data_IF_706878681070
#
_entry.id   IF_706878681070
#
_cell.length_a   1.000
_cell.length_b   1.000
_cell.length_c   1.000
_cell.angle_alpha   90.00
_cell.angle_beta   90.00
_cell.angle_gamma   90.00
#
_symmetry.space_group_name_H-M   'P 1'
#
loop_
_entity.id
_entity.type
_entity.pdbx_description
1 polymer ?
#
# COMPACT_ATOMS: atom_id res chain seq x y z
N UNK A 1 21.46 -16.66 35.36
CA UNK A 1 21.88 -15.01 34.36
C UNK A 1 21.00 -15.06 33.22
N UNK A 2 21.03 -13.49 32.99
CA UNK A 2 20.51 -13.21 31.48
C UNK A 2 21.26 -12.32 30.67
N UNK A 3 20.98 -12.51 29.73
CA UNK A 3 21.98 -11.91 28.47
C UNK A 3 21.69 -10.92 27.58
N UNK A 4 21.69 -9.65 27.84
CA UNK A 4 20.79 -8.88 27.03
C UNK A 4 21.06 -8.37 26.16
N UNK A 5 20.45 -8.50 24.34
CA UNK A 5 20.69 -8.15 23.37
C UNK A 5 19.04 -7.40 23.02
N UNK A 6 19.98 -6.59 21.42
CA UNK A 6 19.19 -5.91 21.08
C UNK A 6 19.57 -5.89 19.26
N UNK A 7 18.27 -5.58 18.46
CA UNK A 7 18.57 -5.45 17.25
C UNK A 7 17.76 -4.36 16.66
N UNK A 8 18.45 -3.89 15.01
CA UNK A 8 17.76 -3.31 14.75
C UNK A 8 17.43 -3.63 13.75
N UNK A 9 16.25 -3.18 12.83
CA UNK A 9 15.38 -4.04 12.03
C UNK A 9 15.71 -2.97 10.48
N UNK A 10 16.30 -3.30 9.66
CA UNK A 10 16.71 -2.36 8.40
C UNK A 10 15.07 -1.95 7.49
N UNK A 11 15.25 -0.42 6.93
CA UNK A 11 13.80 -0.11 6.68
C UNK A 11 13.88 -0.45 5.01
N UNK A 12 15.09 -1.28 5.00
CA UNK A 12 15.37 -1.94 3.16
C UNK A 12 15.72 -3.24 3.36
N UNK A 13 15.25 -4.20 2.48
CA UNK A 13 15.70 -4.83 2.03
C UNK A 13 16.78 -4.96 1.31
N UNK A 14 18.07 -5.54 1.37
CA UNK A 14 19.13 -5.53 0.38
C UNK A 14 18.84 -6.62 -0.72
N UNK A 15 18.63 -5.82 -2.06
CA UNK A 15 18.76 -6.58 -2.90
C UNK A 15 19.91 -6.85 -3.97
N UNK A 16 20.44 -8.31 -4.28
CA UNK A 16 21.75 -8.32 -4.92
C UNK A 16 21.21 -8.05 -6.46
N UNK A 17 20.09 -7.53 -7.04
CA UNK A 17 19.39 -7.11 -8.52
C UNK A 17 19.63 -6.15 -8.45
N UNK A 18 20.64 -5.37 -9.17
CA UNK A 18 20.99 -3.70 -9.59
C UNK A 18 19.53 -3.04 -10.55
N UNK A 19 18.61 -4.15 -10.86
CA UNK A 19 17.71 -3.56 -11.84
C UNK A 19 16.47 -3.04 -10.64
N UNK A 20 16.63 -4.16 -9.42
CA UNK A 20 15.52 -3.49 -8.79
C UNK A 20 14.58 -2.10 -8.21
N UNK A 21 13.64 -1.20 -8.95
CA UNK A 21 13.36 -0.41 -8.41
C UNK A 21 13.47 -0.03 -6.81
N UNK A 22 13.98 1.53 -6.65
CA UNK A 22 14.51 1.33 -4.96
C UNK A 22 12.96 1.86 -4.29
N UNK A 23 11.93 1.92 -4.83
CA UNK A 23 11.02 1.60 -4.04
C UNK A 23 10.27 0.45 -3.66
N UNK A 24 11.10 -0.30 -4.82
CA UNK A 24 10.24 -1.84 -4.34
C UNK A 24 11.77 -2.83 -3.30
N UNK A 25 12.73 -2.07 -2.67
CA UNK A 25 13.61 -2.17 -1.05
C UNK A 25 12.99 -1.93 -0.46
N UNK A 26 11.57 -1.92 0.13
CA UNK A 26 10.86 -1.84 1.06
C UNK A 26 10.95 -3.01 2.26
N UNK A 27 11.08 -2.51 3.87
CA UNK A 27 10.57 -3.97 4.24
C UNK A 27 9.30 -4.46 4.33
N UNK A 28 8.74 -5.38 3.74
CA UNK A 28 7.71 -5.81 4.12
C UNK A 28 7.53 -5.88 4.99
N UNK A 29 5.58 -6.02 5.60
CA UNK A 29 5.07 -6.05 6.68
C UNK A 29 5.08 -7.70 6.55
N UNK A 30 5.00 -8.21 7.74
CA UNK A 30 4.41 -9.31 8.61
C UNK A 30 3.11 -9.88 7.68
N UNK A 31 3.08 -10.86 6.88
CA UNK A 31 1.77 -11.11 5.91
C UNK A 31 1.39 -12.31 6.06
N UNK A 32 0.86 -13.38 6.09
CA UNK A 32 0.13 -14.27 5.94
C UNK A 32 -1.23 -14.56 4.93
N UNK A 33 -1.36 -14.94 3.65
CA UNK A 33 -2.42 -14.60 2.86
C UNK A 33 -2.51 -16.01 2.46
N UNK A 34 -4.46 -16.32 2.10
CA UNK A 34 -4.21 -17.46 1.21
C UNK A 34 -4.70 -18.89 1.44
N UNK A 35 -4.92 -19.90 1.45
CA UNK A 35 -4.90 -21.04 1.61
C UNK A 35 -3.98 -21.49 2.43
N UNK A 36 -3.47 -22.00 3.23
CA UNK A 36 -2.56 -22.61 4.04
C UNK A 36 -2.77 -24.02 3.89
N UNK A 37 -2.00 -24.24 2.83
CA UNK A 37 -1.60 -25.66 2.19
C UNK A 37 -0.56 -26.41 2.84
N UNK A 38 -1.03 -27.78 3.12
CA UNK A 38 0.07 -28.34 3.93
C UNK A 38 0.51 -29.77 2.57
N UNK A 39 1.65 -29.40 3.36
CA UNK A 39 2.89 -30.93 2.41
C UNK A 39 2.50 -31.69 2.94
N UNK A 40 3.23 -32.53 2.03
CA UNK A 40 3.12 -34.55 2.70
C UNK A 40 4.18 -34.29 3.79
N UNK A 41 4.76 -34.13 4.39
CA UNK A 41 6.07 -33.26 5.49
C UNK A 41 5.19 -32.81 6.71
N UNK A 42 3.49 -32.59 6.36
CA UNK A 42 3.60 -31.65 7.76
C UNK A 42 3.57 -30.04 7.44
N UNK A 43 4.12 -29.48 6.47
CA UNK A 43 4.52 -28.19 6.30
C UNK A 43 3.53 -27.62 5.74
N UNK A 44 3.14 -26.03 6.11
CA UNK A 44 2.55 -25.26 5.80
C UNK A 44 2.99 -23.89 5.03
N UNK A 45 1.65 -23.76 4.08
CA UNK A 45 2.59 -23.25 2.96
C UNK A 45 1.38 -21.96 2.84
N UNK A 46 1.78 -20.37 2.55
CA UNK A 46 0.94 -19.93 2.22
C UNK A 46 1.02 -18.85 1.37
N UNK A 47 0.49 -17.95 0.27
CA UNK A 47 0.79 -17.28 -0.92
C UNK A 47 0.62 -15.87 -1.09
N UNK A 48 1.23 -15.08 -0.43
CA UNK A 48 2.40 -14.92 -0.24
C UNK A 48 2.50 -15.00 1.22
N UNK A 49 3.46 -15.50 1.90
CA UNK A 49 3.57 -15.59 3.48
C UNK A 49 5.58 -14.93 3.98
N UNK A 50 4.98 -13.97 4.38
CA UNK A 50 6.27 -13.55 5.33
C UNK A 50 6.16 -13.18 6.55
N UNK A 51 7.21 -14.19 7.52
CA UNK A 51 7.35 -14.49 8.84
C UNK A 51 8.47 -13.68 8.89
N UNK A 52 8.75 -13.05 10.27
CA UNK A 52 9.96 -12.91 11.24
C UNK A 52 9.86 -13.42 12.25
N UNK A 53 11.06 -13.95 13.07
CA UNK A 53 11.33 -14.61 13.97
C UNK A 53 12.58 -14.15 14.42
N UNK A 54 12.85 -14.04 15.59
CA UNK A 54 13.77 -14.13 16.26
C UNK A 54 14.47 -15.77 16.60
N UNK A 55 15.94 -16.06 16.31
CA UNK A 55 16.57 -17.62 16.30
C UNK A 55 17.68 -17.41 17.58
N UNK A 56 17.65 -18.06 18.38
CA UNK A 56 18.57 -17.51 19.61
C UNK A 56 19.43 -19.34 19.33
N UNK A 57 20.40 -19.48 18.45
CA UNK A 57 21.64 -21.07 18.58
C UNK A 57 22.26 -21.00 19.84
N UNK A 58 22.31 -21.55 20.25
CA UNK A 58 23.31 -22.34 21.24
C UNK A 58 24.49 -23.45 20.63
N UNK A 59 25.21 -23.25 20.55
CA UNK A 59 27.00 -23.88 19.89
C UNK A 59 27.44 -24.14 20.95
N UNK A 60 27.46 -25.92 21.35
CA UNK A 60 28.78 -26.29 22.28
C UNK A 60 30.07 -26.80 21.57
N UNK A 61 31.08 -25.93 21.97
CA UNK A 61 32.35 -26.09 21.70
C UNK A 61 32.88 -27.68 22.20
N UNK A 62 33.20 -28.76 21.02
CA UNK A 62 33.46 -30.07 21.21
C UNK A 62 35.10 -30.13 22.07
N UNK A 63 35.84 -30.38 22.70
CA UNK A 63 36.71 -30.60 23.32
C UNK A 63 37.51 -31.60 23.02
N UNK A 64 37.20 -32.49 22.20
CA UNK A 64 38.08 -33.61 21.59
C UNK A 64 37.34 -33.67 19.99
N UNK A 65 38.54 -34.22 19.10
CA UNK A 65 38.14 -33.54 17.71
C UNK A 65 36.79 -34.62 16.76
N UNK A 66 36.13 -35.81 17.47
CA UNK A 66 35.13 -36.93 17.32
C UNK A 66 34.06 -36.32 17.67
N UNK A 67 33.36 -35.34 18.46
CA UNK A 67 31.97 -35.22 18.77
C UNK A 67 31.66 -34.03 19.10
N UNK A 68 30.58 -33.60 17.42
CA UNK A 68 30.00 -32.30 17.54
C UNK A 68 29.02 -32.47 18.30
N UNK A 69 28.64 -31.77 19.50
CA UNK A 69 27.01 -31.67 19.71
C UNK A 69 26.07 -30.64 18.76
N UNK A 70 24.72 -31.47 18.94
CA UNK A 70 24.20 -30.38 17.83
C UNK A 70 23.61 -29.49 18.74
N UNK A 71 23.76 -28.25 17.62
CA UNK A 71 23.72 -26.69 18.55
C UNK A 71 21.99 -26.93 18.66
N UNK A 72 21.63 -26.70 20.15
CA UNK A 72 20.04 -26.07 20.62
C UNK A 72 19.79 -24.87 20.15
N UNK A 73 18.52 -25.07 18.93
CA UNK A 73 17.72 -23.52 18.77
C UNK A 73 16.65 -23.77 19.28
N UNK A 74 15.97 -22.56 19.63
CA UNK A 74 15.01 -21.96 20.05
C UNK A 74 14.53 -20.61 18.98
N UNK A 75 13.10 -20.48 18.77
CA UNK A 75 13.04 -19.31 17.97
C UNK A 75 11.19 -18.74 18.48
N UNK A 76 11.73 -17.48 18.49
CA UNK A 76 10.25 -16.28 18.78
C UNK A 76 9.43 -15.65 17.47
N UNK A 77 8.91 -15.81 17.08
CA UNK A 77 8.33 -15.22 15.99
C UNK A 77 7.54 -13.63 16.36
N UNK A 78 7.74 -12.69 15.16
CA UNK A 78 8.06 -11.59 15.46
C UNK A 78 6.83 -10.73 13.96
N UNK A 79 5.71 -10.07 14.93
CA UNK A 79 4.49 -9.58 13.77
C UNK A 79 5.33 -8.08 13.59
N UNK A 80 5.88 -8.01 12.50
CA UNK A 80 6.48 -6.55 12.06
C UNK A 80 5.11 -5.73 10.82
N UNK A 81 5.27 -4.28 11.68
CA UNK A 81 4.51 -3.72 10.84
C UNK A 81 5.04 -2.42 10.79
N UNK A 82 5.62 -2.49 9.66
CA UNK A 82 6.67 -1.02 9.18
C UNK A 82 5.76 -0.04 8.91
N UNK A 83 6.06 1.33 9.84
CA UNK A 83 5.97 2.61 9.30
C UNK A 83 6.36 2.64 8.16
N UNK A 84 5.50 3.54 7.55
CA UNK A 84 5.79 3.87 6.23
C UNK A 84 5.45 5.11 5.58
N UNK A 85 5.81 6.10 4.42
CA UNK A 85 5.90 7.40 4.34
C UNK A 85 5.09 7.73 3.44
N UNK A 86 4.24 8.67 3.23
CA UNK A 86 3.37 9.04 2.59
C UNK A 86 4.78 9.12 1.07
N UNK A 87 3.81 9.09 -0.30
CA UNK A 87 4.42 8.54 -1.51
C UNK A 87 3.88 10.02 -2.44
N UNK A 88 4.32 10.65 -3.28
CA UNK A 88 3.89 11.30 -3.92
C UNK A 88 2.76 11.02 -4.51
N UNK A 89 1.52 11.39 -5.79
CA UNK A 89 0.44 10.94 -6.13
C UNK A 89 1.00 9.88 -7.28
N UNK A 90 0.08 9.05 -7.54
CA UNK A 90 0.26 7.95 -8.19
C UNK A 90 0.57 8.50 -9.69
N UNK A 91 1.38 8.37 -10.63
CA UNK A 91 1.26 8.91 -12.22
C UNK A 91 0.15 7.64 -13.10
N UNK A 92 -0.67 8.00 -13.10
CA UNK A 92 -1.84 7.28 -13.93
C UNK A 92 -1.43 6.70 -15.03
N UNK A 93 -0.11 7.32 -15.60
CA UNK A 93 -0.46 6.88 -17.35
C UNK A 93 0.37 6.04 -17.51
N UNK A 94 1.53 5.46 -16.38
CA UNK A 94 1.78 3.95 -16.26
C UNK A 94 1.11 3.43 -15.84
N UNK A 95 -0.36 3.40 -15.45
CA UNK A 95 -1.38 2.12 -15.34
C UNK A 95 -2.66 2.60 -16.06
N UNK A 96 -2.08 2.64 -17.63
CA UNK A 96 -3.17 2.93 -18.08
C UNK A 96 -4.21 1.62 -18.35
N UNK A 97 -4.28 0.63 -17.75
CA UNK A 97 -5.29 -0.68 -17.87
C UNK A 97 -5.89 -0.53 -16.17
N UNK A 98 -5.26 0.33 -15.67
CA UNK A 98 -5.68 0.03 -13.87
C UNK A 98 -6.75 1.18 -13.56
N UNK A 99 -6.31 2.53 -13.73
CA UNK A 99 -6.69 3.82 -13.39
C UNK A 99 -7.86 4.17 -14.55
N UNK A 100 -8.81 4.84 -14.19
CA UNK A 100 -10.12 5.32 -14.72
C UNK A 100 -10.59 6.89 -13.74
N UNK A 101 -10.06 8.01 -13.87
CA UNK A 101 -10.23 8.75 -13.60
C UNK A 101 -11.22 9.52 -13.58
N UNK A 102 -11.77 9.23 -14.89
CA UNK A 102 -12.59 10.15 -16.04
C UNK A 102 -13.39 9.10 -16.59
N UNK A 103 -14.60 9.08 -16.91
CA UNK A 103 -15.68 8.74 -17.52
C UNK A 103 -16.47 9.76 -18.31
N UNK A 104 -16.92 9.63 -19.62
CA UNK A 104 -18.06 10.54 -20.21
C UNK A 104 -18.85 9.63 -21.26
N UNK A 105 -20.57 9.75 -20.71
CA UNK A 105 -21.15 8.98 -21.61
C UNK A 105 -22.46 9.53 -21.89
N UNK A 106 -22.64 9.81 -22.60
CA UNK A 106 -23.86 10.54 -23.52
C UNK A 106 -25.39 9.84 -22.39
N UNK A 107 -26.09 10.94 -22.26
CA UNK A 107 -27.22 10.57 -20.91
C UNK A 107 -28.86 11.59 -21.64
N UNK A 108 -29.70 10.63 -21.59
CA UNK A 108 -31.37 10.77 -22.03
C UNK A 108 -32.36 10.87 -21.17
N UNK A 109 -33.09 11.45 -20.88
CA UNK A 109 -34.31 11.16 -19.77
C UNK A 109 -34.79 9.80 -20.14
N UNK A 110 -34.54 9.11 -20.92
CA UNK A 110 -35.89 8.11 -21.16
C UNK A 110 -35.08 7.76 -22.80
N UNK A 111 -35.32 6.49 -23.00
CA UNK A 111 -35.08 5.55 -24.35
C UNK A 111 -35.37 6.43 -25.48
N UNK A 112 -36.52 6.53 -25.54
CA UNK A 112 -37.19 7.52 -26.62
C UNK A 112 -36.96 9.11 -26.26
N UNK A 113 -36.45 9.51 -25.59
CA UNK A 113 -35.99 10.98 -25.53
C UNK A 113 -34.80 11.13 -25.98
N UNK A 114 -34.77 12.81 -26.66
CA UNK A 114 -33.41 13.47 -26.88
C UNK A 114 -32.49 13.46 -26.14
N UNK A 115 -31.55 13.04 -26.79
CA UNK A 115 -30.27 13.32 -26.06
C UNK A 115 -29.87 14.75 -25.22
N UNK A 116 -29.61 14.59 -23.37
CA UNK A 116 -29.44 15.81 -23.03
C UNK A 116 -27.95 16.50 -23.50
N UNK A 117 -27.62 15.65 -23.62
CA UNK A 117 -25.65 15.95 -23.84
C UNK A 117 -24.99 14.89 -23.36
N UNK A 118 -23.42 15.12 -22.83
CA UNK A 118 -22.68 14.07 -22.45
C UNK A 118 -22.21 14.42 -21.22
N UNK A 119 -22.22 13.60 -20.01
CA UNK A 119 -21.91 13.95 -18.66
C UNK A 119 -20.69 13.06 -18.68
N UNK A 120 -19.94 14.29 -17.97
CA UNK A 120 -18.15 13.37 -17.72
C UNK A 120 -18.52 13.40 -15.81
N UNK A 121 -18.03 12.60 -15.83
CA UNK A 121 -17.71 11.89 -14.54
C UNK A 121 -16.08 12.19 -14.10
N UNK A 122 -15.54 12.83 -13.25
CA UNK A 122 -14.22 12.91 -12.79
C UNK A 122 -14.24 12.63 -11.35
N UNK A 123 -12.71 12.04 -10.99
CA UNK A 123 -12.12 11.93 -9.73
C UNK A 123 -10.82 11.84 -9.24
N UNK A 124 -10.19 12.65 -8.46
CA UNK A 124 -9.09 12.84 -7.83
C UNK A 124 -8.61 11.96 -7.10
N UNK A 125 -7.23 11.23 -7.24
CA UNK A 125 -6.64 11.16 -5.95
C UNK A 125 -7.09 11.24 -4.85
N UNK A 126 -7.43 10.37 -3.47
CA UNK A 126 -7.51 10.99 -2.30
C UNK A 126 -6.42 11.24 -1.68
N UNK A 127 -6.25 11.61 -0.50
CA UNK A 127 -5.24 11.62 0.31
C UNK A 127 -5.56 10.55 1.11
N UNK A 128 -3.69 10.08 1.59
CA UNK A 128 -3.78 8.55 1.58
C UNK A 128 -4.51 7.85 2.80
N UNK A 129 -5.03 7.05 3.08
CA UNK A 129 -5.25 6.37 4.17
C UNK A 129 -4.74 6.04 5.54
N UNK A 130 -4.68 6.69 6.41
CA UNK A 130 -3.38 6.91 6.98
C UNK A 130 -4.09 6.02 8.72
N UNK A 131 -3.30 5.39 9.05
CA UNK A 131 -3.24 4.39 10.49
C UNK A 131 -2.64 4.74 11.18
N UNK A 132 -2.67 4.89 12.58
CA UNK A 132 -1.84 5.42 13.54
C UNK A 132 -1.44 3.98 14.49
N UNK A 133 -1.10 3.81 15.29
CA UNK A 133 -0.91 2.73 16.00
C UNK A 133 -1.79 2.06 16.85
N UNK A 134 -2.95 2.19 17.27
CA UNK A 134 -3.93 2.21 17.82
C UNK A 134 -5.58 1.98 16.91
N UNK A 135 -5.26 2.95 16.08
CA UNK A 135 -6.29 2.87 15.39
C UNK A 135 -6.67 1.10 14.38
N UNK A 136 -7.96 1.07 14.77
CA UNK A 136 -8.96 0.56 13.90
C UNK A 136 -9.43 0.27 12.61
N UNK A 137 -9.85 1.33 12.71
CA UNK A 137 -10.08 2.09 11.32
C UNK A 137 -9.39 3.37 10.89
N UNK A 138 -9.90 3.64 9.70
CA UNK A 138 -9.30 4.71 8.98
C UNK A 138 -10.28 5.59 7.94
N UNK A 139 -9.91 7.03 7.79
CA UNK A 139 -11.25 8.09 7.06
C UNK A 139 -10.01 8.77 6.37
N UNK A 140 -10.21 8.96 4.64
CA UNK A 140 -10.44 9.62 3.92
C UNK A 140 -11.21 9.90 3.33
N UNK A 141 -10.93 10.85 2.13
CA UNK A 141 -12.02 11.57 0.91
C UNK A 141 -11.55 11.98 -0.42
N UNK A 142 -12.42 11.53 -1.22
CA UNK A 142 -12.27 11.35 -2.78
C UNK A 142 -13.49 13.12 -3.37
N UNK A 143 -12.53 13.69 -4.10
CA UNK A 143 -13.91 14.81 -4.71
C UNK A 143 -13.76 14.28 -6.09
N UNK A 144 -15.18 14.09 -6.09
CA UNK A 144 -15.47 13.60 -7.73
C UNK A 144 -16.52 15.05 -7.96
N UNK A 145 -16.49 15.29 -9.11
CA UNK A 145 -16.76 16.24 -10.44
C UNK A 145 -17.51 15.49 -11.73
N UNK A 146 -18.74 16.24 -11.63
CA UNK A 146 -19.76 16.40 -12.74
C UNK A 146 -19.57 17.55 -13.59
N UNK A 147 -19.62 17.00 -14.97
CA UNK A 147 -19.59 18.21 -15.96
C UNK A 147 -20.75 17.14 -17.03
N UNK A 148 -21.65 18.13 -17.13
CA UNK A 148 -22.29 17.73 -18.19
C UNK A 148 -22.14 18.98 -19.66
N UNK A 149 -21.90 18.68 -20.84
CA UNK A 149 -22.03 19.74 -21.87
C UNK A 149 -23.39 19.38 -22.59
N UNK A 150 -24.53 19.80 -22.61
CA UNK A 150 -25.41 20.10 -22.91
C UNK A 150 -26.07 20.63 -24.35
N UNK A 151 -27.02 19.82 -25.28
CA UNK A 151 -27.12 19.54 -26.65
C UNK A 151 -28.10 21.02 -26.86
N UNK A 152 -28.92 21.08 -26.00
CA UNK A 152 -30.25 21.69 -26.05
C UNK A 152 -30.80 22.25 -24.44
N UNK A 153 -30.83 23.52 -24.76
CA UNK A 153 -31.39 24.57 -23.45
C UNK A 153 -32.55 23.57 -22.73
N UNK A 154 -33.54 23.61 -23.72
CA UNK A 154 -34.74 23.43 -22.89
C UNK A 154 -35.02 22.69 -21.95
N UNK A 155 -34.75 21.21 -21.98
CA UNK A 155 -35.07 20.01 -20.90
C UNK A 155 -33.62 20.23 -19.90
N UNK A 156 -32.65 20.58 -19.94
CA UNK A 156 -31.77 20.34 -19.28
C UNK A 156 -32.04 20.51 -17.80
N UNK A 157 -32.22 21.70 -17.40
CA UNK A 157 -32.62 22.26 -16.08
C UNK A 157 -33.49 21.33 -15.28
N UNK A 158 -34.60 20.80 -16.21
CA UNK A 158 -35.37 19.57 -15.49
C UNK A 158 -35.00 18.24 -15.15
N UNK A 159 -33.91 18.22 -16.02
CA UNK A 159 -33.23 16.41 -16.08
C UNK A 159 -32.19 16.69 -15.08
N UNK A 160 -31.87 17.65 -14.51
CA UNK A 160 -30.74 17.89 -13.61
C UNK A 160 -31.39 17.92 -12.04
N UNK A 161 -32.20 18.74 -12.05
CA UNK A 161 -33.44 18.18 -10.54
C UNK A 161 -33.84 17.11 -10.32
N UNK A 162 -33.83 16.58 -11.50
CA UNK A 162 -34.37 15.08 -11.14
C UNK A 162 -33.39 14.08 -11.22
N UNK A 163 -32.55 14.52 -11.32
CA UNK A 163 -31.09 13.32 -11.18
C UNK A 163 -30.84 13.19 -9.61
N UNK A 164 -30.73 11.97 -9.49
CA UNK A 164 -30.44 11.46 -8.20
C UNK A 164 -29.10 10.75 -8.36
N UNK A 165 -28.19 10.39 -7.39
CA UNK A 165 -26.99 9.65 -7.37
C UNK A 165 -26.77 8.78 -6.35
N UNK A 166 -26.40 7.40 -6.36
CA UNK A 166 -25.97 6.34 -5.20
C UNK A 166 -24.74 6.18 -5.74
N UNK A 167 -24.11 6.23 -4.72
CA UNK A 167 -22.35 6.09 -5.19
C UNK A 167 -22.12 4.21 -4.11
N UNK A 168 -22.06 3.42 -5.17
CA UNK A 168 -21.28 2.12 -4.66
C UNK A 168 -19.93 2.30 -4.16
N UNK A 169 -18.63 2.00 -3.61
CA UNK A 169 -17.83 2.33 -3.21
C UNK A 169 -17.13 0.96 -2.82
N UNK A 170 -15.61 0.71 -3.43
CA UNK A 170 -15.31 -0.45 -2.36
C UNK A 170 -13.35 -0.21 -2.38
N UNK A 171 -12.89 -0.78 -1.39
CA UNK A 171 -11.33 -0.71 -1.94
C UNK A 171 -11.18 -2.03 -2.35
N UNK A 172 -10.05 -1.86 -3.48
CA UNK A 172 -9.29 -3.00 -4.07
C UNK A 172 -7.88 -3.37 -3.31
N UNK A 173 -8.14 -4.26 -3.29
CA UNK A 173 -6.75 -4.86 -2.62
C UNK A 173 -5.56 -5.78 -3.07
N UNK A 174 -4.74 -5.30 -4.36
CA UNK A 174 -3.96 -6.12 -5.10
C UNK A 174 -2.59 -6.43 -4.14
N UNK A 175 -2.10 -7.37 -4.05
CA UNK A 175 -0.87 -7.97 -3.63
C UNK A 175 -0.39 -8.87 -4.93
N UNK A 176 0.69 -8.38 -5.33
CA UNK A 176 1.33 -8.70 -6.09
C UNK A 176 2.56 -9.94 -5.13
N UNK A 177 2.87 -10.82 -6.30
CA UNK A 177 3.73 -11.87 -5.78
C UNK A 177 4.42 -12.32 -6.70
N UNK A 178 6.40 -12.49 -6.89
CA UNK A 178 6.64 -12.87 -7.65
C UNK A 178 8.06 -13.97 -7.38
N UNK A 179 8.34 -15.22 -8.08
CA UNK A 179 9.72 -15.85 -7.95
C UNK A 179 10.58 -14.89 -8.24
N UNK A 180 10.74 -14.24 -9.25
CA UNK A 180 11.94 -12.28 -9.60
C UNK A 180 11.46 -11.26 -8.45
N UNK A 181 12.68 -10.70 -8.69
CA UNK A 181 12.43 -9.57 -8.22
C UNK A 181 11.83 -8.86 -9.35
N UNK A 182 10.96 -7.63 -9.22
CA UNK A 182 10.20 -6.41 -9.91
C UNK A 182 11.25 -5.80 -10.58
N UNK A 183 11.07 -5.75 -11.93
CA UNK A 183 11.90 -4.69 -12.39
C UNK A 183 11.54 -3.08 -11.89
N UNK A 184 9.91 -3.23 -11.77
CA UNK A 184 9.19 -1.84 -11.96
C UNK A 184 8.70 -2.19 -11.33
N UNK A 185 7.36 -0.88 -10.47
CA UNK A 185 6.19 -0.96 -10.03
C UNK A 185 5.35 -2.24 -10.42
N UNK A 186 5.02 -3.08 -9.49
CA UNK A 186 3.91 -4.19 -10.14
C UNK A 186 2.86 -3.44 -10.68
N UNK A 187 2.15 -3.98 -11.89
CA UNK A 187 1.08 -3.67 -12.21
C UNK A 187 0.29 -4.76 -12.93
N UNK A 188 -0.99 -4.60 -13.47
CA UNK A 188 -1.55 -5.90 -13.77
C UNK A 188 -1.09 -6.51 -15.14
N UNK A 189 -0.01 -5.47 -15.92
CA UNK A 189 0.55 -5.52 -17.38
C UNK A 189 1.77 -6.75 -16.75
N UNK A 190 2.28 -6.63 -15.88
CA UNK A 190 3.33 -7.41 -15.27
C UNK A 190 2.69 -8.89 -14.91
N UNK A 191 1.17 -9.04 -15.18
CA UNK A 191 0.51 -10.75 -14.93
C UNK A 191 0.68 -10.84 -16.66
N UNK A 192 0.79 -10.73 -17.49
CA UNK A 192 1.02 -11.46 -18.48
C UNK A 192 2.61 -11.33 -19.41
N UNK A 193 3.24 -10.93 -19.02
CA UNK A 193 5.04 -10.65 -19.16
C UNK A 193 5.42 -12.50 -19.17
N UNK A 194 5.93 -12.82 -17.91
CA UNK A 194 6.75 -14.17 -18.27
C UNK A 194 6.00 -15.15 -16.98
N UNK A 195 4.73 -15.24 -16.73
CA UNK A 195 4.15 -16.17 -15.97
C UNK A 195 4.31 -16.27 -14.47
N UNK A 196 5.08 -15.50 -14.17
CA UNK A 196 5.73 -15.67 -12.67
C UNK A 196 5.50 -14.53 -12.10
N UNK A 197 4.78 -13.52 -12.13
CA UNK A 197 4.26 -12.60 -11.58
C UNK A 197 2.98 -13.16 -11.08
N UNK A 198 2.25 -13.27 -9.92
CA UNK A 198 1.14 -13.26 -9.16
C UNK A 198 0.01 -12.00 -8.98
N UNK A 199 -1.04 -12.27 -8.99
CA UNK A 199 -2.07 -11.01 -8.15
C UNK A 199 -2.72 -11.80 -7.66
N UNK A 200 -3.04 -11.52 -6.65
CA UNK A 200 -4.06 -11.73 -5.42
C UNK A 200 -4.61 -10.61 -5.23
N UNK A 201 -6.13 -10.90 -5.27
CA UNK A 201 -7.19 -9.73 -5.79
C UNK A 201 -7.72 -9.31 -4.37
N UNK A 202 -8.28 -8.94 -3.18
CA UNK A 202 -9.07 -8.92 -2.57
C UNK A 202 -9.57 -7.60 -2.12
N UNK A 203 -11.59 -7.68 -1.25
CA UNK A 203 -12.33 -6.31 -1.33
C UNK A 203 -12.54 -5.87 -0.45
N UNK A 204 -12.50 -4.59 0.29
CA UNK A 204 -13.11 -4.16 0.99
C UNK A 204 -14.19 -3.26 0.51
N UNK A 205 -15.68 -3.81 1.17
CA UNK A 205 -17.16 -2.96 0.59
C UNK A 205 -17.02 -1.94 1.36
N UNK A 206 -17.25 -0.74 1.26
CA UNK A 206 -17.48 0.34 2.19
C UNK A 206 -18.96 0.90 2.10
N UNK A 207 -19.37 1.79 2.49
CA UNK A 207 -20.73 2.13 2.74
C UNK A 207 -21.31 2.83 1.34
N UNK A 208 -22.39 2.61 1.01
CA UNK A 208 -23.29 2.98 0.30
C UNK A 208 -23.96 4.58 0.56
N UNK A 209 -23.54 5.26 -0.47
CA UNK A 209 -24.36 6.89 -0.22
C UNK A 209 -25.31 7.10 -1.19
N UNK A 210 -26.32 7.77 -0.89
CA UNK A 210 -27.00 8.19 -1.57
C UNK A 210 -27.52 10.21 -2.04
N UNK A 211 -26.98 10.24 -2.71
CA UNK A 211 -27.40 11.76 -2.77
C UNK A 211 -28.56 12.35 -3.97
N UNK A 212 -29.46 12.49 -2.90
CA UNK A 212 -31.28 12.84 -3.46
C UNK A 212 -30.86 14.39 -4.33
N UNK A 213 -30.15 15.35 -4.13
CA UNK A 213 -30.01 16.84 -4.95
C UNK A 213 -28.94 16.91 -4.94
N UNK A 214 -28.20 16.64 -5.98
CA UNK A 214 -27.08 17.67 -6.47
C UNK A 214 -27.12 18.75 -7.27
N UNK A 215 -26.33 19.33 -6.29
CA UNK A 215 -25.81 21.38 -6.80
C UNK A 215 -25.27 21.25 -7.72
N UNK A 216 -26.06 21.54 -8.86
CA UNK A 216 -25.58 22.22 -9.96
C UNK A 216 -25.79 23.54 -10.25
N UNK A 217 -24.38 23.87 -11.18
CA UNK A 217 -23.95 25.57 -11.57
C UNK A 217 -23.73 25.73 -13.00
N UNK A 218 -24.04 26.58 -13.91
CA UNK A 218 -23.41 26.87 -14.91
C UNK A 218 -22.64 27.47 -15.16
N UNK A 219 -21.39 27.25 -15.87
CA UNK A 219 -20.54 27.85 -16.57
C UNK A 219 -20.08 28.00 -18.09
N UNK A 220 -20.03 29.62 -18.34
CA UNK A 220 -20.09 29.63 -19.27
C UNK A 220 -18.80 29.78 -19.86
N UNK A 221 -18.71 29.95 -21.42
CA UNK A 221 -17.61 29.40 -21.93
C UNK A 221 -16.96 31.18 -21.85
N UNK A 222 -15.54 31.61 -20.90
CA UNK A 222 -14.87 32.58 -21.26
C UNK A 222 -14.95 32.63 -22.82
N UNK A 223 -15.07 33.28 -23.73
CA UNK A 223 -14.14 34.05 -25.00
C UNK A 223 -13.04 34.24 -24.38
N UNK A 224 -11.94 33.72 -24.14
CA UNK A 224 -10.47 34.10 -24.81
C UNK A 224 -10.69 35.08 -26.03
N UNK A 225 -10.98 35.95 -25.86
CA UNK A 225 -10.73 37.21 -27.13
C UNK A 225 -9.00 36.87 -26.71
N UNK A 226 -8.50 36.35 -27.98
CA UNK A 226 -7.05 36.58 -28.52
C UNK A 226 -6.58 38.14 -28.22
N UNK A 227 -6.22 39.00 -27.52
CA UNK A 227 -5.53 40.00 -27.55
C UNK A 227 -4.46 39.89 -28.55
N UNK A 228 -4.07 39.54 -29.62
CA UNK A 228 -2.86 39.38 -30.25
C UNK A 228 -2.82 41.31 -31.19
N UNK A 229 -1.35 41.84 -30.88
CA UNK A 229 -1.77 43.41 -31.98
C UNK A 229 -2.21 44.84 -31.14
N UNK A 230 -1.34 45.68 -30.62
CA UNK A 230 -1.32 46.94 -31.15
C UNK A 230 -0.65 47.76 -29.76
N UNK A 231 0.28 47.70 -29.24
CA UNK A 231 0.57 48.42 -28.51
C UNK A 231 1.53 49.25 -29.50
N UNK A 232 1.27 49.96 -30.63
CA UNK A 232 2.22 50.77 -31.00
C UNK A 232 1.47 52.03 -30.83
N UNK A 233 1.86 53.31 -30.15
CA UNK A 233 1.80 54.50 -30.07
C UNK A 233 1.75 55.16 -30.91
N UNK A 234 0.74 56.13 -31.38
CA UNK A 234 0.60 57.30 -31.61
C UNK A 234 -0.72 58.17 -32.96
N UNK A 235 -0.76 59.01 -31.45
CA UNK A 235 -1.60 60.36 -31.94
C UNK A 235 -2.56 60.45 -33.07
N UNK A 236 -3.29 61.56 -32.85
CA UNK A 236 -4.17 62.09 -33.40
C UNK A 236 -5.76 61.70 -33.94
N UNK A 237 -6.79 62.39 -33.28
CA UNK A 237 -8.32 62.40 -33.50
C UNK A 237 -8.03 63.26 -34.72
N UNK A 238 -9.94 63.58 -35.42
CA UNK A 238 -10.37 62.84 -35.68
C UNK A 238 -11.38 63.17 -36.99
N UNK A 239 -12.34 62.32 -37.89
CA UNK A 239 -13.44 62.99 -38.20
C UNK A 239 -14.26 61.92 -39.57
N UNK A 240 -15.21 62.09 -38.91
CA UNK A 240 -16.84 62.24 -39.98
C UNK A 240 -16.53 61.19 -41.77
N UNK A 241 -17.76 60.42 -41.23
CA UNK A 241 -17.71 60.04 -42.92
C UNK A 241 -18.60 58.55 -42.84
N UNK A 242 -19.75 58.48 -43.33
CA UNK A 242 -21.03 57.56 -43.79
C UNK A 242 -20.18 56.19 -44.08
N UNK A 243 -20.75 55.24 -44.13
CA UNK A 243 -21.33 54.44 -45.35
C UNK A 243 -22.35 53.11 -44.56
N UNK A 244 -23.08 52.88 -44.96
CA UNK A 244 -23.86 51.90 -44.75
C UNK A 244 -23.72 50.19 -45.26
N UNK A 245 -23.57 49.08 -44.64
CA UNK A 245 -23.69 47.76 -45.02
C UNK A 245 -24.16 46.87 -44.07
N UNK A 246 -25.70 46.90 -43.99
CA UNK A 246 -26.82 46.02 -43.73
C UNK A 246 -26.04 44.61 -44.24
N UNK A 247 -25.68 43.65 -43.63
CA UNK A 247 -25.43 42.16 -43.03
C UNK A 247 -26.53 41.56 -42.48
N UNK A 248 -26.62 40.34 -42.76
CA UNK A 248 -28.17 39.75 -42.19
C UNK A 248 -26.57 39.29 -40.52
N UNK A 249 -26.97 39.62 -39.51
CA UNK A 249 -26.63 39.18 -38.61
C UNK A 249 -26.62 37.56 -38.06
N UNK A 250 -25.93 37.51 -38.06
CA UNK A 250 -25.63 35.68 -37.87
C UNK A 250 -26.99 35.37 -36.81
N UNK A 251 -27.57 34.85 -36.10
CA UNK A 251 -28.10 34.56 -35.22
C UNK A 251 -27.18 34.07 -33.90
N UNK A 252 -27.01 35.20 -32.79
CA UNK A 252 -26.38 35.30 -31.64
C UNK A 252 -26.01 33.57 -31.25
N UNK A 253 -25.18 33.53 -31.21
CA UNK A 253 -24.71 31.68 -31.08
C UNK A 253 -25.20 31.97 -29.28
N UNK A 254 -26.10 31.34 -29.05
CA UNK A 254 -26.63 31.04 -27.68
C UNK A 254 -25.42 30.97 -26.71
N UNK A 255 -24.63 31.19 -25.40
CA UNK A 255 -23.80 31.42 -24.32
C UNK A 255 -23.81 29.89 -24.51
N UNK A 256 -22.48 29.42 -25.29
CA UNK A 256 -21.91 28.08 -24.97
C UNK A 256 -21.31 27.76 -23.49
N UNK A 257 -21.68 26.78 -22.63
CA UNK A 257 -21.23 26.48 -21.56
C UNK A 257 -21.97 25.30 -21.32
N UNK A 258 -21.36 24.78 -19.66
CA UNK A 258 -21.71 23.27 -18.90
C UNK A 258 -22.57 23.30 -17.53
N UNK A 259 -22.98 22.62 -17.42
CA UNK A 259 -23.46 22.36 -16.03
C UNK A 259 -22.18 21.62 -15.77
N UNK A 260 -22.12 22.19 -14.15
CA UNK A 260 -21.19 21.31 -13.28
C UNK A 260 -21.77 21.39 -11.98
N UNK A 261 -21.48 20.35 -11.24
CA UNK A 261 -21.21 19.89 -9.68
C UNK A 261 -20.35 18.98 -9.16
N UNK A 262 -20.21 19.26 -7.91
CA UNK A 262 -19.01 18.59 -7.44
C UNK A 262 -19.39 18.04 -5.98
N UNK A 263 -19.16 17.48 -5.33
CA UNK A 263 -19.18 16.66 -3.70
C UNK A 263 -17.99 15.79 -3.11
N UNK A 264 -18.09 15.71 -2.31
CA UNK A 264 -16.51 14.68 -1.72
C UNK A 264 -17.19 13.91 -0.86
N UNK A 265 -16.70 12.48 -0.83
CA UNK A 265 -17.14 11.15 -1.13
C UNK A 265 -16.36 10.04 0.19
N UNK A 266 -17.02 10.22 1.20
CA UNK A 266 -15.63 10.09 2.24
C UNK A 266 -15.81 8.32 2.02
N UNK A 267 -14.15 8.07 2.41
CA UNK A 267 -13.41 6.08 2.51
C UNK A 267 -13.09 5.75 3.43
N UNK A 268 -13.96 5.34 4.43
CA UNK A 268 -14.34 4.82 5.45
C UNK A 268 -13.61 3.56 5.78
N UNK A 269 -12.75 2.92 6.12
CA UNK A 269 -12.23 1.27 6.05
C UNK A 269 -12.67 1.04 7.68
N UNK A 270 -12.83 0.43 8.41
CA UNK A 270 -13.06 -0.13 9.41
C UNK A 270 -12.09 -1.05 10.09
N UNK A 271 -11.11 -2.05 9.00
CA UNK A 271 -10.38 -3.03 9.41
C UNK A 271 -8.64 -2.11 9.42
N UNK A 272 -7.96 -2.47 10.01
CA UNK A 272 -6.90 -1.99 10.05
C UNK A 272 -5.79 -3.03 9.08
N UNK A 273 -6.32 -2.58 7.47
CA UNK A 273 -4.76 -2.79 6.61
C UNK A 273 -3.79 -2.72 6.90
N UNK A 274 -2.43 -3.67 5.79
CA UNK A 274 -1.28 -3.59 5.59
C UNK A 274 -0.59 -2.28 5.14
N UNK A 275 0.24 -1.57 4.99
CA UNK A 275 0.69 -0.07 4.44
C UNK A 275 0.67 -0.81 3.27
N UNK A 276 0.51 0.24 2.27
CA UNK A 276 0.77 0.45 1.09
C UNK A 276 2.79 -0.64 0.84
N UNK A 277 3.19 -0.94 0.10
CA UNK A 277 4.72 -1.15 0.62
C UNK A 277 4.84 -2.49 -1.05
N UNK A 278 6.11 -1.89 -1.16
CA UNK A 278 6.68 -2.73 -2.69
C UNK A 278 8.09 -3.35 -2.12
N UNK A 279 8.31 -4.44 -1.96
CA UNK A 279 9.68 -5.31 -1.84
C UNK A 279 10.28 -5.87 -3.48
N UNK A 280 11.50 -6.48 -3.38
CA UNK A 280 11.93 -6.89 -4.63
C UNK A 280 10.66 -7.93 -5.85
N UNK A 281 10.20 -8.77 -4.43
CA UNK A 281 9.08 -10.03 -5.00
C UNK A 281 8.04 -9.68 -4.38
N UNK A 282 7.50 -9.09 -3.61
CA UNK A 282 5.40 -8.81 -3.33
C UNK A 282 5.67 -7.82 -3.01
N UNK A 283 4.03 -7.07 -3.45
CA UNK A 283 3.78 -5.65 -3.53
C UNK A 283 2.56 -5.72 -3.03
N UNK A 284 2.03 -4.75 -2.34
CA UNK A 284 0.59 -4.63 -1.97
C UNK A 284 -0.07 -3.18 -2.17
N UNK A 285 -0.77 -2.76 -3.02
CA UNK A 285 -1.27 -1.57 -3.80
C UNK A 285 -2.78 -1.78 -3.44
N UNK A 286 -3.44 -0.53 -3.61
CA UNK A 286 -5.00 -0.30 -3.42
C UNK A 286 -5.43 0.95 -4.47
N UNK A 287 -6.95 0.69 -4.07
CA UNK A 287 -7.43 1.23 -5.57
C UNK A 287 -8.42 1.33 -4.93
N UNK A 288 -9.33 2.72 -4.83
CA UNK A 288 -10.79 2.62 -4.77
C UNK A 288 -11.46 2.63 -5.96
N UNK A 289 -12.43 1.99 -6.22
CA UNK A 289 -13.42 1.42 -7.02
C UNK A 289 -14.41 2.45 -6.62
N UNK A 290 -15.00 3.70 -7.35
CA UNK A 290 -16.40 4.21 -7.03
C UNK A 290 -17.72 3.69 -8.55
N UNK A 291 -18.46 3.19 -8.24
CA UNK A 291 -19.56 3.53 -9.03
C UNK A 291 -20.38 3.73 -8.59
N UNK A 292 -20.93 5.10 -9.59
CA UNK A 292 -21.89 6.23 -9.33
C UNK A 292 -22.98 5.55 -10.51
N UNK A 293 -24.12 5.64 -10.32
CA UNK A 293 -25.35 5.35 -10.71
C UNK A 293 -26.08 6.23 -10.54
N UNK A 294 -26.86 7.23 -11.77
CA UNK A 294 -27.58 8.00 -11.94
C UNK A 294 -28.70 7.62 -12.35
N UNK A 295 -29.73 8.19 -11.48
CA UNK A 295 -31.57 8.21 -11.59
C UNK A 295 -32.18 9.23 -12.01
N UNK A 296 -33.20 9.53 -12.44
CA UNK A 296 -34.05 10.10 -13.05
C UNK A 296 -33.67 10.48 -15.00
N UNK A 297 -32.27 10.23 -15.24
CA UNK A 297 -32.29 9.55 -16.49
C UNK A 297 -31.99 8.37 -16.76
N UNK A 298 -31.58 7.97 -18.09
CA UNK A 298 -31.85 6.45 -18.61
C UNK A 298 -30.86 6.09 -17.42
N UNK A 299 -31.00 4.75 -16.75
CA UNK A 299 -30.09 4.58 -16.37
C UNK A 299 -28.40 3.89 -16.60
N UNK A 300 -27.99 5.38 -16.01
CA UNK A 300 -26.11 5.23 -16.83
C UNK A 300 -25.25 4.41 -15.65
N UNK A 301 -24.89 3.93 -15.22
CA UNK A 301 -23.79 3.79 -14.48
C UNK A 301 -22.07 4.16 -14.79
N UNK A 302 -21.67 5.20 -14.19
CA UNK A 302 -19.57 5.50 -14.25
C UNK A 302 -19.08 4.93 -13.17
N UNK A 303 -18.34 3.81 -14.09
CA UNK A 303 -17.39 3.40 -13.31
C UNK A 303 -15.62 3.89 -13.35
N UNK A 304 -15.35 4.20 -12.14
CA UNK A 304 -14.32 4.95 -11.79
C UNK A 304 -13.20 4.00 -10.74
N UNK A 305 -11.88 3.75 -11.36
CA UNK A 305 -11.06 3.28 -10.29
C UNK A 305 -9.84 4.23 -9.79
N UNK A 306 -9.18 4.85 -9.04
CA UNK A 306 -8.43 5.58 -8.51
C UNK A 306 -7.46 4.72 -7.50
N UNK A 307 -6.20 5.33 -7.70
CA UNK A 307 -4.90 4.40 -6.82
C UNK A 307 -5.57 5.62 -5.55
N UNK A 308 -4.85 4.42 -4.10
CA UNK A 308 -4.92 4.99 -3.04
C UNK A 308 -4.17 4.34 -2.38
N UNK A 309 -3.23 5.08 -1.21
CA UNK A 309 -2.13 5.02 -0.54
C UNK A 309 -2.98 4.51 0.59
N UNK A 310 -1.95 3.37 1.37
CA UNK A 310 -2.32 2.88 2.73
C UNK A 310 -0.85 3.59 3.55
N UNK A 311 -0.86 4.29 4.77
CA UNK A 311 0.31 5.02 5.40
C UNK A 311 0.16 4.51 6.93
N UNK A 312 0.92 3.44 7.54
CA UNK A 312 1.16 3.44 8.85
C UNK A 312 2.29 4.77 9.71
N UNK A 313 1.49 5.79 10.11
CA UNK A 313 2.13 6.63 11.23
C UNK A 313 2.51 6.28 12.14
N UNK A 314 3.27 6.77 12.67
CA UNK A 314 3.79 7.13 14.25
C UNK A 314 2.88 7.99 14.95
N UNK A 315 2.63 7.83 16.49
CA UNK A 315 1.93 8.59 17.05
C UNK A 315 2.35 9.88 17.87
N UNK A 316 3.81 9.95 16.80
CA UNK A 316 5.13 11.34 17.54
C UNK A 316 5.32 11.73 16.27
N UNK A 317 4.39 11.35 14.88
CA UNK A 317 4.98 12.59 13.79
C UNK A 317 4.00 13.73 13.92
N UNK A 318 3.75 14.24 14.79
CA UNK A 318 3.50 15.96 15.22
C UNK A 318 4.26 16.67 16.08
N UNK A 319 5.74 15.80 15.88
CA UNK A 319 6.66 16.90 16.41
C UNK A 319 8.08 16.08 15.70
N UNK A 320 8.54 16.98 14.32
CA UNK A 320 9.89 16.76 13.94
C UNK A 320 10.52 17.66 14.57
N UNK A 321 11.69 17.53 14.89
CA UNK A 321 12.89 17.69 16.11
C UNK A 321 12.97 17.15 17.87
N UNK A 322 13.06 16.08 17.89
CA UNK A 322 13.84 15.54 18.60
C UNK A 322 14.11 14.06 18.76
N UNK A 323 15.67 13.50 19.03
CA UNK A 323 16.49 11.75 19.07
C UNK A 323 15.05 10.77 19.86
N UNK A 324 14.98 9.70 19.40
CA UNK A 324 14.07 9.18 19.79
C UNK A 324 15.04 8.38 20.85
N UNK A 325 13.85 8.99 22.15
CA UNK A 325 14.29 8.09 23.64
C UNK A 325 13.39 7.04 23.64
N UNK A 326 13.78 5.84 23.58
CA UNK A 326 13.35 4.55 23.41
C UNK A 326 12.31 4.63 24.64
N UNK A 327 11.27 4.52 25.14
CA UNK A 327 10.16 4.01 26.08
C UNK A 327 9.64 3.10 25.69
N UNK A 328 10.73 2.16 26.99
CA UNK A 328 9.30 0.33 26.53
C UNK A 328 8.03 0.72 26.56
N UNK A 329 7.63 0.44 25.79
CA UNK A 329 6.30 0.05 25.07
C UNK A 329 5.43 -0.69 26.39
N UNK A 330 4.45 -0.16 27.20
CA UNK A 330 3.57 -1.23 27.62
C UNK A 330 2.77 -1.97 26.92
N UNK A 331 2.94 -3.01 26.96
CA UNK A 331 2.27 -3.82 25.71
C UNK A 331 0.84 -4.01 25.93
N UNK A 332 -0.27 -3.17 25.59
CA UNK A 332 -1.23 -3.45 25.31
C UNK A 332 -1.86 -5.20 24.86
N UNK A 333 -2.40 -5.96 26.32
CA UNK A 333 -2.41 -7.00 25.87
C UNK A 333 -3.43 -7.88 25.57
N UNK A 334 -4.09 -6.62 24.95
CA UNK A 334 -5.82 -6.77 24.49
C UNK A 334 -5.29 -7.54 22.76
N UNK A 335 -4.27 -6.98 22.41
CA UNK A 335 -3.96 -7.77 20.47
C UNK A 335 -3.94 -9.08 21.00
N UNK A 336 -3.19 -9.51 21.83
CA UNK A 336 -2.88 -10.95 21.91
C UNK A 336 -3.88 -12.54 21.72
N UNK A 337 -4.84 -11.62 22.67
CA UNK A 337 -6.49 -12.73 22.84
C UNK A 337 -6.59 -13.55 21.57
N UNK A 338 -6.63 -13.16 20.23
CA UNK A 338 -6.78 -13.69 19.12
C UNK A 338 -5.72 -15.06 18.76
N UNK A 339 -4.51 -15.61 19.38
CA UNK A 339 -3.91 -16.86 19.43
C UNK A 339 -3.66 -17.62 20.42
N UNK A 340 -3.89 -17.37 21.71
CA UNK A 340 -3.52 -17.46 22.73
C UNK A 340 -4.37 -19.01 23.55
N UNK A 341 -5.42 -19.60 22.07
CA UNK A 341 -5.70 -20.90 22.68
C UNK A 341 -4.50 -22.33 21.98
N UNK A 342 -3.31 -22.05 22.51
CA UNK A 342 -2.47 -22.93 22.59
C UNK A 342 -1.44 -22.75 23.70
N UNK A 343 -1.55 -22.44 24.85
CA UNK A 343 -0.72 -22.54 25.85
C UNK A 343 -0.59 -23.84 26.19
N UNK A 344 0.47 -24.75 25.79
CA UNK A 344 1.17 -25.46 26.53
C UNK A 344 2.30 -25.70 26.58
N UNK A 345 3.62 -25.60 27.46
CA UNK A 345 4.85 -25.14 27.90
C UNK A 345 5.76 -25.28 26.58
N UNK A 346 6.46 -24.40 26.31
CA UNK A 346 7.36 -23.93 25.08
C UNK A 346 9.08 -24.70 25.82
N UNK A 347 8.92 -25.86 26.49
CA UNK A 347 10.04 -26.78 26.78
C UNK A 347 9.30 -28.11 26.19
N UNK A 348 9.54 -28.58 25.16
CA UNK A 348 9.38 -29.92 24.44
C UNK A 348 10.15 -30.88 26.07
N UNK A 349 9.99 -31.23 27.08
CA UNK A 349 10.66 -32.28 27.60
C UNK A 349 10.32 -33.66 27.05
N UNK A 350 10.80 -33.54 25.69
CA UNK A 350 10.95 -34.84 24.54
C UNK A 350 12.57 -34.89 24.45
N UNK A 351 13.18 -33.93 24.79
CA UNK A 351 14.82 -33.72 24.46
C UNK A 351 15.37 -34.17 25.48
N UNK A 352 14.52 -34.50 27.02
CA UNK A 352 15.66 -34.50 28.43
C UNK A 352 15.35 -36.05 28.71
N UNK A 353 14.44 -36.87 28.02
CA UNK A 353 14.46 -38.44 27.87
C UNK A 353 15.36 -39.16 27.42
N UNK A 354 16.43 -38.34 26.88
CA UNK A 354 17.56 -39.59 26.30
C UNK A 354 19.18 -39.17 26.95
N UNK A 355 19.48 -39.08 28.27
CA UNK A 355 20.54 -38.99 29.03
C UNK A 355 20.32 -39.25 30.38
N UNK A 356 20.00 -40.12 30.77
CA UNK A 356 19.95 -40.62 32.25
C UNK A 356 21.08 -41.54 32.70
N UNK A 357 22.20 -40.85 32.57
CA UNK A 357 23.56 -41.18 33.25
C UNK A 357 24.29 -39.90 33.36
N UNK A 358 24.62 -39.83 34.38
CA UNK A 358 25.72 -38.57 35.04
C UNK A 358 25.23 -37.19 35.32
N UNK A 359 24.50 -37.68 37.10
CA UNK A 359 24.58 -36.95 37.94
C UNK A 359 25.76 -36.59 38.23
N UNK A 360 26.36 -35.65 39.13
CA UNK A 360 27.51 -34.59 39.49
C UNK A 360 28.74 -35.00 38.66
N UNK A 361 29.04 -33.84 37.67
CA UNK A 361 29.98 -32.60 37.40
C UNK A 361 29.69 -31.48 37.13
N UNK A 362 30.37 -30.11 37.94
CA UNK A 362 29.99 -29.34 37.09
C UNK A 362 31.49 -29.00 36.76
N UNK A 363 31.63 -28.80 35.54
CA UNK A 363 32.86 -27.68 34.76
C UNK A 363 32.17 -26.41 34.39
N UNK A 364 32.88 -25.15 34.61
CA UNK A 364 32.00 -24.01 34.26
C UNK A 364 32.29 -24.59 32.89
N UNK A 365 31.26 -24.40 32.02
CA UNK A 365 30.82 -24.51 31.05
C UNK A 365 31.15 -22.90 30.22
N UNK A 366 32.14 -22.62 29.38
CA UNK A 366 32.24 -21.49 28.23
C UNK A 366 31.19 -21.29 27.85
N UNK A 367 29.62 -20.48 27.56
CA UNK A 367 28.72 -20.53 26.99
C UNK A 367 29.21 -19.39 25.39
N UNK A 368 30.05 -19.91 24.48
CA UNK A 368 30.15 -19.05 22.77
C UNK A 368 29.27 -19.07 22.23
N UNK A 369 28.00 -17.96 22.87
CA UNK A 369 27.22 -17.85 22.13
C UNK A 369 27.26 -17.52 20.36
N UNK A 370 27.20 -18.21 19.34
CA UNK A 370 27.57 -18.26 17.96
C UNK A 370 27.24 -17.23 17.52
N UNK A 371 25.73 -16.97 17.28
CA UNK A 371 25.29 -16.50 16.39
C UNK A 371 23.79 -16.49 16.62
N UNK A 372 23.05 -15.20 16.55
CA UNK A 372 21.53 -14.68 16.76
C UNK A 372 21.32 -14.16 15.27
N UNK A 373 20.23 -14.86 14.82
CA UNK A 373 20.14 -14.70 13.34
C UNK A 373 18.57 -13.75 13.12
N UNK A 374 18.67 -12.63 12.54
CA UNK A 374 17.52 -11.65 12.23
C UNK A 374 16.52 -11.71 11.18
N UNK A 375 16.79 -12.57 10.56
CA UNK A 375 15.95 -12.28 9.20
C UNK A 375 15.85 -14.00 8.32
N UNK A 376 15.21 -14.47 7.74
CA UNK A 376 14.47 -15.79 6.94
C UNK A 376 13.30 -15.16 6.29
N UNK A 377 13.65 -14.63 5.23
CA UNK A 377 12.62 -14.18 4.07
C UNK A 377 12.20 -15.38 3.49
N UNK A 378 11.44 -16.45 4.07
CA UNK A 378 11.07 -17.50 3.15
C UNK A 378 10.32 -17.68 2.04
N UNK A 379 10.75 -17.02 0.55
CA UNK A 379 9.84 -17.26 -0.34
C UNK A 379 9.54 -18.63 -1.00
N UNK A 380 8.80 -19.24 -0.41
CA UNK A 380 9.01 -20.68 -1.31
C UNK A 380 7.91 -20.91 -2.06
N UNK A 381 7.94 -20.67 -3.30
CA UNK A 381 6.54 -21.04 -4.45
C UNK A 381 7.02 -22.64 -4.96
N UNK A 382 6.11 -23.24 -4.78
CA UNK A 382 5.46 -24.46 -5.61
C UNK A 382 4.68 -24.13 -6.55
N UNK A 383 5.31 -24.10 -7.72
CA UNK A 383 4.68 -24.88 -8.89
C UNK A 383 4.85 -25.97 -9.56
N UNK A 384 3.77 -26.79 -10.18
CA UNK A 384 3.97 -27.93 -10.19
C UNK A 384 5.44 -28.18 -10.57
N UNK A 385 5.86 -27.21 -11.90
CA UNK A 385 7.54 -27.65 -12.53
C UNK A 385 8.54 -26.55 -12.09
N UNK A 386 8.89 -25.81 -10.95
CA UNK A 386 9.76 -25.18 -10.39
C UNK A 386 10.30 -24.94 -9.11
N UNK A 387 11.84 -25.09 -9.32
CA UNK A 387 12.93 -25.12 -8.32
C UNK A 387 12.80 -24.15 -7.10
N UNK A 388 12.84 -24.44 -6.01
CA UNK A 388 12.73 -24.09 -4.57
C UNK A 388 13.80 -22.58 -4.60
N UNK A 389 13.29 -21.44 -4.71
CA UNK A 389 13.86 -20.19 -4.46
C UNK A 389 13.95 -19.59 -2.93
N UNK A 390 15.38 -19.55 -2.53
CA UNK A 390 15.68 -19.37 -0.83
C UNK A 390 16.68 -18.17 -0.75
N UNK A 391 15.72 -16.75 -1.00
CA UNK A 391 16.88 -16.26 -0.50
C UNK A 391 17.21 -15.46 1.12
N UNK A 392 17.93 -16.35 1.37
CA UNK A 392 18.85 -16.05 2.59
C UNK A 392 19.26 -14.43 2.40
N UNK A 393 19.15 -13.53 3.15
CA UNK A 393 19.95 -12.55 3.35
C UNK A 393 20.45 -12.64 4.70
N UNK A 394 22.02 -12.57 4.67
CA UNK A 394 22.54 -12.74 6.24
C UNK A 394 23.13 -11.30 6.34
N UNK A 395 23.63 -10.24 7.41
CA UNK A 395 24.61 -10.05 8.11
C UNK A 395 24.99 -10.57 9.20
N UNK A 396 26.33 -10.64 9.28
CA UNK A 396 26.74 -10.79 10.59
C UNK A 396 27.24 -10.19 11.36
N UNK A 397 26.78 -10.39 12.75
CA UNK A 397 27.42 -9.44 13.72
C UNK A 397 28.19 -10.11 14.85
N UNK A 398 29.48 -10.22 14.03
CA UNK A 398 30.46 -10.92 15.61
C UNK A 398 30.56 -9.97 16.50
N UNK A 399 30.47 -10.03 17.67
CA UNK A 399 30.61 -9.45 18.93
C UNK A 399 32.05 -10.82 19.35
N UNK A 400 33.21 -10.19 19.29
CA UNK A 400 34.70 -10.64 19.04
C UNK A 400 34.66 -10.09 20.98
N UNK A 401 34.76 -10.86 21.98
CA UNK A 401 34.99 -11.02 23.00
C UNK A 401 36.87 -11.01 23.54
N UNK A 402 37.41 -10.82 22.94
CA UNK A 402 39.11 -11.07 23.71
C UNK A 402 39.57 -11.44 25.51
N UNK A 403 39.38 -12.27 25.78
CA UNK A 403 39.86 -12.38 26.69
C UNK A 403 41.31 -11.69 27.09
N UNK A 404 40.84 -11.19 28.65
CA UNK A 404 41.66 -10.12 29.55
C UNK A 404 42.21 -11.46 30.08
N UNK A 405 43.91 -11.51 30.12
CA UNK A 405 44.79 -11.74 30.65
C UNK A 405 45.58 -10.75 31.64
N UNK A 406 45.71 -10.91 33.02
CA UNK A 406 46.01 -10.00 33.65
C UNK A 406 47.84 -10.20 33.29
N UNK A 407 49.17 -9.06 34.07
CA UNK A 407 50.24 -9.26 33.76
C UNK A 407 50.50 -10.32 35.09
N UNK A 408 51.58 -11.06 34.79
CA UNK A 408 52.36 -11.74 35.83
C UNK A 408 53.41 -10.87 35.89
N UNK A 409 53.47 -11.06 37.26
CA UNK A 409 54.79 -10.82 38.29
C UNK A 409 55.97 -11.60 37.24
N UNK A 410 57.48 -10.96 37.39
CA UNK A 410 58.34 -11.61 37.11
C UNK A 410 59.65 -11.13 37.92
N UNK A 411 59.95 -11.19 39.11
CA UNK A 411 61.41 -11.14 39.72
C UNK A 411 62.39 -11.95 38.84
N UNK A 412 63.09 -10.98 39.17
CA UNK A 412 65.11 -11.66 38.88
C UNK A 412 65.59 -11.88 37.76
N UNK A 413 66.63 -11.87 37.15
CA UNK A 413 67.54 -11.21 37.89
C UNK A 413 68.30 -9.85 37.56
#
# INVERSE_FOLDING_TARGET
MSIPFYFIVSKKIPSSDPQSPEHCLQLPPSIELGAVIVDETGKRFAQPSISYALRAKVCFAARTDDETMPPVESSLPLILRPRTKEFPPTDTIDFPTEFKLQVSKSVRRSLFARNLGTLTVSIQEPRPLIYDASSMGSLTECHVGLELLALDSGDVHQALQAMEISIHSWVRVKTFYSVKSFSQLPSQTLLSSDGKTRLRDDFLKLETRNLPHVSWSYQYHSVESGGDDANNGSTTQPDSGSSSCSGPASPSQAPSGRWTARFTHPIRVQSRVLPTFCSAIVARLYTVIVRLKVSGIRRESFNLEIPLQVVHASSNDASDEEYPFIRPLEEDRTSMDFRRASTTSWFSDESLASSTLFRNFIPLILLRIASISLLTITHKQRCADATLAKTTLYRESTLCSQPWWPPGVHNGV
#
